data_IF_004677395388
#
_entry.id   IF_004677395388
#
_cell.length_a   1.000
_cell.length_b   1.000
_cell.length_c   1.000
_cell.angle_alpha   90.00
_cell.angle_beta   90.00
_cell.angle_gamma   90.00
#
_symmetry.space_group_name_H-M   'P 1'
#
loop_
_entity.id
_entity.type
_entity.pdbx_description
1 polymer ?
#
# COMPACT_ATOMS: atom_id res chain seq x y z
N UNK A 1 -1.82 5.84 -18.62
CA UNK A 1 -1.43 5.27 -19.62
C UNK A 1 -2.20 4.79 -20.68
N UNK A 2 -2.22 5.11 -21.93
CA UNK A 2 -2.60 4.10 -23.14
C UNK A 2 -2.50 2.74 -23.36
N UNK A 3 -3.34 2.16 -23.33
CA UNK A 3 -2.91 0.76 -23.61
C UNK A 3 -3.51 0.42 -25.07
N UNK A 4 -2.83 -0.67 -25.62
CA UNK A 4 -3.19 -1.14 -27.18
C UNK A 4 -3.28 -2.47 -27.07
N UNK A 5 -4.02 -3.07 -28.23
CA UNK A 5 -4.18 -4.64 -28.42
C UNK A 5 -3.68 -4.48 -29.51
N UNK A 6 -2.90 -5.52 -30.09
CA UNK A 6 -2.32 -5.72 -31.51
C UNK A 6 -3.39 -6.81 -32.00
N UNK A 7 -3.64 -6.41 -32.83
CA UNK A 7 -4.60 -7.93 -33.04
C UNK A 7 -3.94 -8.36 -34.84
N UNK A 8 -3.97 -9.49 -34.98
CA UNK A 8 -3.58 -9.98 -36.52
C UNK A 8 -5.02 -10.03 -36.98
N UNK A 9 -5.26 -9.40 -38.22
CA UNK A 9 -6.40 -9.38 -39.12
C UNK A 9 -5.77 -10.39 -40.13
N UNK A 10 -6.75 -11.54 -40.17
CA UNK A 10 -6.65 -12.90 -40.82
C UNK A 10 -7.27 -12.57 -42.55
N UNK A 11 -7.49 -10.84 -42.87
CA UNK A 11 -8.04 -10.66 -44.26
C UNK A 11 -7.57 -10.08 -44.89
N UNK A 12 -6.83 -9.32 -44.31
CA UNK A 12 -5.76 -8.39 -44.70
C UNK A 12 -3.78 -8.48 -44.60
N UNK A 13 -3.85 -9.73 -43.13
CA UNK A 13 -2.70 -9.95 -42.85
C UNK A 13 -2.14 -8.92 -42.59
N UNK A 14 -2.40 -7.91 -41.45
CA UNK A 14 -1.51 -6.60 -41.33
C UNK A 14 -1.75 -6.73 -40.32
N UNK A 15 -1.60 -5.99 -38.91
CA UNK A 15 -1.68 -5.84 -37.31
C UNK A 15 -2.73 -4.48 -36.82
N UNK A 16 -4.17 -4.82 -36.69
CA UNK A 16 -4.70 -3.82 -36.30
C UNK A 16 -4.33 -3.55 -34.96
N UNK A 17 -4.33 -2.48 -34.49
CA UNK A 17 -4.28 -1.68 -33.45
C UNK A 17 -5.27 -1.23 -32.70
N UNK A 18 -6.00 -2.31 -31.14
CA UNK A 18 -6.86 -1.68 -30.95
C UNK A 18 -6.67 -0.64 -30.05
N UNK A 19 -6.89 0.18 -29.29
CA UNK A 19 -6.84 1.33 -28.14
C UNK A 19 -7.76 0.45 -27.55
N UNK A 20 -7.44 0.04 -25.69
CA UNK A 20 -7.77 -0.81 -24.76
C UNK A 20 -8.59 0.61 -23.87
N UNK A 21 -8.07 1.77 -24.21
CA UNK A 21 -8.24 3.03 -23.23
C UNK A 21 -7.25 3.12 -22.32
N UNK A 22 -7.19 4.23 -21.33
CA UNK A 22 -5.89 4.79 -20.38
C UNK A 22 -6.29 3.89 -19.09
N UNK A 23 -5.24 3.13 -18.92
CA UNK A 23 -5.24 3.27 -17.32
C UNK A 23 -4.85 3.06 -16.64
N UNK A 24 -4.97 3.36 -15.54
CA UNK A 24 -4.13 4.34 -14.82
C UNK A 24 -3.59 3.48 -13.14
N UNK A 25 -2.66 3.69 -12.84
CA UNK A 25 -1.92 2.62 -11.44
C UNK A 25 -3.28 3.22 -10.34
N UNK A 26 -2.91 2.82 -9.05
CA UNK A 26 -3.87 3.18 -7.67
C UNK A 26 -2.96 4.39 -7.35
N UNK A 27 -2.09 4.60 -7.46
CA UNK A 27 -1.11 6.26 -7.16
C UNK A 27 -2.00 7.10 -7.96
N UNK A 28 -2.17 6.86 -9.11
CA UNK A 28 -2.72 7.83 -10.26
C UNK A 28 -4.16 7.86 -9.96
N UNK A 29 -5.09 6.99 -9.31
CA UNK A 29 -6.36 6.82 -9.32
C UNK A 29 -6.66 7.54 -7.64
N UNK A 30 -5.70 7.30 -6.50
CA UNK A 30 -5.45 7.94 -5.55
C UNK A 30 -5.65 9.80 -5.67
N UNK A 31 -4.72 9.77 -6.77
CA UNK A 31 -4.38 11.81 -7.15
C UNK A 31 -5.43 11.86 -7.66
N UNK A 32 -6.49 11.53 -8.66
CA UNK A 32 -7.96 11.72 -8.95
C UNK A 32 -8.41 12.14 -8.16
N UNK A 33 -8.32 11.05 -6.80
CA UNK A 33 -9.55 11.28 -5.73
C UNK A 33 -9.10 12.24 -4.75
N UNK A 34 -7.95 12.90 -4.71
CA UNK A 34 -7.38 13.68 -3.88
C UNK A 34 -6.96 12.84 -2.32
N UNK A 35 -6.64 11.81 -2.76
CA UNK A 35 -5.94 11.36 -1.28
C UNK A 35 -4.58 10.03 -1.42
N UNK A 36 -3.72 10.11 -0.72
CA UNK A 36 -2.47 9.70 -0.63
C UNK A 36 -2.62 8.33 -1.39
N UNK A 37 -1.34 7.68 -2.17
CA UNK A 37 -1.42 6.31 -2.36
C UNK A 37 -2.02 5.49 -1.34
N UNK A 38 -1.19 5.45 -0.28
CA UNK A 38 -1.83 4.58 0.81
C UNK A 38 -2.83 4.51 1.51
N UNK A 39 -3.68 5.55 1.56
CA UNK A 39 -5.29 5.70 1.51
C UNK A 39 -5.83 5.12 0.72
N UNK A 40 -5.45 5.45 -1.01
CA UNK A 40 -6.04 4.66 -2.04
C UNK A 40 -6.44 3.03 -2.14
N UNK A 41 -4.74 2.73 -1.25
CA UNK A 41 -4.90 1.39 -1.13
C UNK A 41 -5.89 0.54 -0.10
N UNK A 42 -6.24 1.63 0.79
CA UNK A 42 -7.10 0.66 2.04
C UNK A 42 -8.14 0.95 1.47
N UNK A 43 -8.77 2.18 0.59
CA UNK A 43 -9.92 1.87 0.42
C UNK A 43 -10.23 1.19 -0.85
N UNK A 44 -9.65 0.75 -1.87
CA UNK A 44 -9.60 -0.15 -2.71
C UNK A 44 -9.54 -1.64 -2.39
N UNK A 45 -8.42 -1.86 -1.20
CA UNK A 45 -8.59 -3.04 -0.33
C UNK A 45 -10.09 -3.25 0.44
N UNK A 46 -10.61 -1.99 0.90
CA UNK A 46 -11.74 -2.44 1.71
C UNK A 46 -13.10 -2.98 0.66
N UNK A 47 -12.99 -2.01 -0.81
CA UNK A 47 -13.69 -2.50 -1.81
C UNK A 47 -13.72 -3.82 -2.56
N UNK A 48 -12.98 -4.31 -2.05
CA UNK A 48 -12.18 -5.98 -2.58
C UNK A 48 -11.75 -6.02 -3.96
N UNK A 49 -11.49 -4.18 -4.70
CA UNK A 49 -10.57 -4.33 -5.59
C UNK A 49 -8.92 -5.10 -5.53
N UNK A 50 -8.56 -4.50 -4.52
CA UNK A 50 -7.15 -5.13 -3.98
C UNK A 50 -7.22 -6.35 -2.81
N UNK A 51 -6.30 -7.23 -2.98
CA UNK A 51 -6.38 -8.29 -2.18
C UNK A 51 -4.94 -8.06 -1.35
N UNK A 52 -4.63 -8.91 -0.45
CA UNK A 52 -3.36 -9.24 0.28
C UNK A 52 -2.73 -10.14 -0.20
N UNK A 53 -1.19 -10.17 -0.62
CA UNK A 53 -0.17 -11.07 -1.40
C UNK A 53 0.97 -10.43 -1.05
N UNK A 54 1.78 -11.55 -0.08
CA UNK A 54 3.05 -11.24 -0.08
C UNK A 54 3.61 -9.90 0.55
N UNK A 55 2.49 -9.61 1.25
CA UNK A 55 2.49 -7.98 2.26
C UNK A 55 2.41 -7.02 1.44
N UNK A 56 1.67 -7.01 0.32
CA UNK A 56 1.72 -5.83 -0.16
C UNK A 56 -0.12 -5.65 -0.63
N UNK A 57 -0.78 -4.97 -0.92
CA UNK A 57 -1.82 -5.21 -1.58
C UNK A 57 -1.71 -4.81 -3.38
N UNK A 58 -2.76 -5.72 -3.77
CA UNK A 58 -2.82 -6.38 -5.19
C UNK A 58 -3.57 -6.79 -5.74
N UNK A 59 -3.75 -6.17 -7.29
CA UNK A 59 -5.06 -6.63 -7.92
C UNK A 59 -4.91 -8.65 -7.97
N UNK A 60 -6.66 -8.87 -7.73
CA UNK A 60 -6.58 -9.84 -7.55
C UNK A 60 -6.50 -10.72 -9.19
N UNK A 61 -6.07 -12.01 -9.19
CA UNK A 61 -6.00 -12.67 -10.89
C UNK A 61 -7.09 -12.75 -11.68
N UNK A 62 -8.24 -13.06 -10.78
CA UNK A 62 -10.08 -12.92 -11.58
C UNK A 62 -10.21 -11.39 -11.84
N UNK A 63 -9.87 -10.52 -11.35
CA UNK A 63 -9.58 -8.91 -11.93
C UNK A 63 -9.19 -9.02 -13.51
N UNK A 64 -7.66 -9.12 -13.07
CA UNK A 64 -6.86 -9.61 -14.80
C UNK A 64 -7.14 -10.20 -15.81
N UNK A 65 -8.05 -11.41 -15.23
CA UNK A 65 -8.50 -12.09 -16.34
C UNK A 65 -9.92 -11.31 -16.56
N UNK A 66 -10.88 -11.03 -15.83
CA UNK A 66 -12.10 -10.14 -16.56
C UNK A 66 -11.77 -8.85 -16.90
N UNK A 67 -10.77 -8.64 -17.14
CA UNK A 67 -9.92 -7.58 -18.06
C UNK A 67 -9.80 -6.31 -17.43
N UNK A 68 -10.27 -5.71 -15.94
CA UNK A 68 -10.35 -5.00 -15.00
C UNK A 68 -9.29 -4.40 -14.92
N UNK A 69 -8.23 -4.71 -14.94
CA UNK A 69 -6.87 -4.32 -14.60
C UNK A 69 -5.84 -5.34 -15.34
N UNK A 70 -4.48 -5.06 -14.99
CA UNK A 70 -2.98 -5.60 -15.20
C UNK A 70 -2.19 -5.60 -13.91
N UNK A 71 -1.33 -6.66 -13.94
CA UNK A 71 -0.63 -6.73 -12.98
C UNK A 71 1.44 -6.82 -13.85
N UNK A 72 2.13 -5.75 -13.04
CA UNK A 72 3.18 -5.42 -13.54
C UNK A 72 4.10 -6.37 -12.89
N UNK A 73 4.20 -7.64 -12.94
CA UNK A 73 5.09 -8.47 -11.97
C UNK A 73 6.64 -8.07 -11.98
N UNK A 74 6.97 -8.43 -13.39
CA UNK A 74 8.43 -8.60 -13.41
C UNK A 74 9.48 -7.85 -14.61
N UNK A 75 8.90 -6.09 -13.40
CA UNK A 75 9.75 -5.16 -14.01
C UNK A 75 11.29 -5.05 -13.82
N UNK A 76 12.16 -4.51 -15.39
CA UNK A 76 13.50 -4.19 -15.13
C UNK A 76 13.62 -3.30 -13.48
N UNK A 77 12.94 -2.04 -12.80
CA UNK A 77 12.89 -1.46 -12.04
C UNK A 77 12.88 -2.39 -10.87
N UNK A 78 11.95 -3.59 -10.42
CA UNK A 78 11.95 -4.69 -9.21
C UNK A 78 10.86 -4.59 -8.66
N UNK A 79 10.11 -3.62 -8.54
CA UNK A 79 8.72 -2.55 -8.27
C UNK A 79 7.47 -3.41 -8.86
N UNK A 80 7.08 -4.30 -8.59
CA UNK A 80 6.00 -4.49 -9.09
C UNK A 80 4.51 -3.80 -8.53
N UNK A 81 4.13 -3.65 -10.05
CA UNK A 81 2.56 -2.14 -9.16
C UNK A 81 1.13 -3.15 -11.16
N UNK A 82 0.20 -2.54 -10.02
CA UNK A 82 -0.83 -2.60 -11.12
C UNK A 82 -1.61 -1.97 -11.74
N UNK A 83 -2.51 -1.71 -12.60
CA UNK A 83 -2.94 -0.50 -13.38
C UNK A 83 -4.36 -1.14 -13.62
N UNK A 84 -5.55 -0.01 -13.15
CA UNK A 84 -6.56 -0.35 -13.15
C UNK A 84 -7.02 0.08 -14.82
N UNK A 85 -8.07 -0.51 -15.38
CA UNK A 85 -8.91 -0.77 -16.81
C UNK A 85 -9.66 0.43 -16.49
N UNK A 86 -10.24 1.14 -17.62
CA UNK A 86 -11.04 1.98 -17.77
C UNK A 86 -12.79 1.69 -17.31
N UNK A 87 -12.89 0.22 -17.42
CA UNK A 87 -13.82 -0.66 -16.94
C UNK A 87 -14.03 -0.53 -15.55
N UNK A 88 -12.94 -1.01 -14.94
CA UNK A 88 -12.78 -0.89 -13.44
C UNK A 88 -13.05 0.36 -13.03
N UNK A 89 -11.99 1.42 -13.32
CA UNK A 89 -12.28 2.67 -12.69
C UNK A 89 -13.80 3.46 -12.69
N UNK A 90 -14.35 3.11 -13.69
CA UNK A 90 -16.13 3.50 -13.43
C UNK A 90 -16.38 2.28 -12.60
N UNK A 91 -16.20 0.83 -12.20
CA UNK A 91 -17.21 0.51 -11.20
C UNK A 91 -16.65 1.19 -9.82
N UNK A 92 -15.45 1.02 -9.56
CA UNK A 92 -14.83 2.04 -8.51
C UNK A 92 -15.51 3.51 -8.11
N UNK A 93 -15.67 4.07 -9.55
CA UNK A 93 -16.27 5.91 -9.25
C UNK A 93 -17.91 5.65 -8.56
N UNK A 94 -18.46 4.55 -9.15
CA UNK A 94 -19.79 4.03 -8.43
C UNK A 94 -19.84 3.65 -6.61
N UNK A 95 -18.75 2.96 -6.28
CA UNK A 95 -18.50 2.76 -5.04
C UNK A 95 -17.70 3.67 -4.44
N UNK A 96 -17.14 4.37 -4.54
CA UNK A 96 -15.80 5.55 -3.79
C UNK A 96 -16.24 6.16 -2.64
N UNK A 97 -17.45 7.04 -2.91
CA UNK A 97 -17.99 7.65 -1.96
C UNK A 97 -18.45 7.06 -0.64
N UNK A 98 -19.53 5.81 -0.80
CA UNK A 98 -20.08 4.98 -0.10
C UNK A 98 -18.88 4.34 0.74
N UNK A 99 -17.85 3.91 0.12
CA UNK A 99 -16.75 3.11 0.97
C UNK A 99 -15.88 3.97 1.56
N UNK A 100 -15.81 5.08 1.43
CA UNK A 100 -15.07 6.21 1.95
C UNK A 100 -15.61 6.63 3.09
N UNK A 101 -16.88 6.70 3.16
CA UNK A 101 -18.07 6.80 4.23
C UNK A 101 -17.73 6.00 5.21
N UNK A 102 -17.52 4.61 4.95
CA UNK A 102 -18.01 3.49 5.38
C UNK A 102 -17.01 3.37 6.47
N UNK A 103 -15.77 3.33 5.23
CA UNK A 103 -14.18 3.14 6.30
C UNK A 103 -14.15 4.18 7.44
N UNK A 104 -14.52 5.37 7.34
CA UNK A 104 -14.18 6.53 8.15
C UNK A 104 -14.61 6.35 9.64
N UNK A 105 -15.93 5.91 9.10
CA UNK A 105 -17.27 5.36 9.80
C UNK A 105 -16.86 4.71 11.38
N UNK A 106 -15.91 3.65 10.54
CA UNK A 106 -15.13 2.55 11.91
C UNK A 106 -13.83 3.14 12.11
N UNK A 107 -13.35 4.45 11.82
CA UNK A 107 -12.05 4.47 11.95
C UNK A 107 -11.95 5.07 14.03
N UNK A 108 -11.70 4.55 14.58
CA UNK A 108 -11.43 5.47 16.11
C UNK A 108 -10.45 6.34 16.19
N UNK A 109 -10.87 7.12 17.11
CA UNK A 109 -10.22 8.41 17.52
C UNK A 109 -7.93 8.37 17.20
N UNK A 110 -8.29 7.25 17.79
CA UNK A 110 -6.72 6.51 18.31
C UNK A 110 -5.95 6.75 16.78
N UNK A 111 -7.05 6.03 16.15
CA UNK A 111 -6.35 5.54 14.45
C UNK A 111 -6.21 6.74 14.06
N UNK A 112 -7.18 7.33 13.59
CA UNK A 112 -7.35 9.19 12.99
C UNK A 112 -6.10 9.74 13.92
N UNK A 113 -5.85 9.84 15.12
CA UNK A 113 -4.42 10.88 15.61
C UNK A 113 -3.60 10.01 15.28
N UNK A 114 -2.74 8.41 14.89
CA UNK A 114 -2.48 8.50 14.75
C UNK A 114 -1.27 8.22 13.49
N UNK A 115 -2.36 8.18 12.23
CA UNK A 115 -2.43 8.98 10.71
C UNK A 115 -1.90 10.59 10.62
N UNK A 116 -2.79 11.28 11.71
CA UNK A 116 -2.29 12.41 11.93
C UNK A 116 -0.63 13.20 11.93
N UNK A 117 -0.70 12.01 12.92
CA UNK A 117 1.11 12.53 13.96
C UNK A 117 2.23 11.77 13.21
N UNK A 118 1.54 10.97 12.56
CA UNK A 118 2.53 10.14 11.23
C UNK A 118 3.06 10.98 10.05
N UNK A 119 2.04 11.74 9.71
CA UNK A 119 1.86 12.56 7.99
C UNK A 119 2.45 14.02 8.52
N UNK A 120 2.37 14.72 9.88
CA UNK A 120 2.64 15.25 10.68
C UNK A 120 4.62 15.39 10.42
N UNK A 121 4.84 13.97 11.01
CA UNK A 121 5.99 13.66 11.40
C UNK A 121 7.31 13.26 9.84
N UNK A 122 6.42 12.96 8.78
CA UNK A 122 6.25 12.71 7.55
C UNK A 122 6.62 14.43 6.86
N UNK A 123 5.95 15.33 6.95
CA UNK A 123 6.36 16.19 6.53
C UNK A 123 7.82 16.64 6.94
N UNK A 124 7.51 16.90 8.19
CA UNK A 124 9.52 17.57 9.03
C UNK A 124 10.50 17.30 7.98
N UNK A 125 10.65 15.79 7.49
CA UNK A 125 11.69 15.12 7.01
C UNK A 125 12.38 15.61 5.77
N UNK A 126 13.83 15.89 6.07
CA UNK A 126 14.40 15.47 4.34
C UNK A 126 14.16 14.60 3.32
N UNK A 127 13.78 13.17 4.12
CA UNK A 127 13.78 11.52 3.53
C UNK A 127 12.50 11.14 3.46
N UNK A 128 11.77 10.78 2.95
CA UNK A 128 10.75 9.60 3.24
C UNK A 128 10.68 8.44 3.89
N UNK A 129 9.92 8.17 4.65
CA UNK A 129 9.89 7.20 5.81
C UNK A 129 9.76 5.66 4.72
N UNK A 130 10.67 4.76 4.95
CA UNK A 130 10.55 3.46 4.39
C UNK A 130 9.14 3.33 5.08
N UNK A 131 8.25 1.92 4.73
CA UNK A 131 7.33 0.99 5.60
C UNK A 131 8.21 0.68 6.86
N UNK A 132 9.13 0.32 7.15
CA UNK A 132 9.59 -0.22 8.23
C UNK A 132 10.05 0.54 9.21
N UNK A 133 10.33 1.74 8.66
CA UNK A 133 10.23 3.18 9.66
C UNK A 133 9.46 3.20 10.33
N UNK A 134 7.61 3.37 9.06
CA UNK A 134 6.39 3.60 9.98
C UNK A 134 6.00 3.04 10.62
N UNK A 135 6.23 1.48 10.32
CA UNK A 135 5.67 0.72 11.55
C UNK A 135 6.73 1.04 13.23
N UNK A 136 7.85 1.19 12.90
CA UNK A 136 8.68 0.77 14.36
C UNK A 136 7.99 2.78 14.74
N UNK A 137 7.99 3.51 14.25
CA UNK A 137 7.51 4.78 14.60
C UNK A 137 5.97 4.92 15.44
N UNK A 138 5.37 4.09 14.57
CA UNK A 138 4.03 4.12 14.81
C UNK A 138 3.78 3.02 16.47
N UNK A 139 4.90 2.34 16.57
CA UNK A 139 4.96 1.18 17.60
C UNK A 139 5.98 1.75 18.54
N UNK A 140 6.30 3.30 18.46
CA UNK A 140 7.18 3.77 19.53
C UNK A 140 6.42 4.83 20.38
N UNK A 141 5.73 5.55 19.17
CA UNK A 141 4.88 6.92 19.74
C UNK A 141 3.70 6.26 19.96
N UNK A 142 2.62 5.13 19.48
CA UNK A 142 1.40 4.90 20.03
C UNK A 142 1.29 3.37 20.28
N UNK A 143 1.97 2.80 21.26
CA UNK A 143 1.96 1.37 21.60
C UNK A 143 0.70 0.41 22.09
N UNK A 144 -0.46 1.15 21.84
CA UNK A 144 -2.04 0.58 22.05
C UNK A 144 -2.07 0.40 20.89
N UNK A 145 -1.70 0.84 19.50
CA UNK A 145 -2.20 -0.07 18.15
C UNK A 145 -2.11 -1.29 17.92
N UNK A 146 -3.20 -1.20 17.59
CA UNK A 146 -2.80 -3.43 17.69
C UNK A 146 -2.67 -3.11 15.59
N UNK A 147 -1.96 -4.70 15.23
CA UNK A 147 -1.35 -4.40 13.88
C UNK A 147 -2.22 -4.11 13.03
N UNK A 148 -3.18 -4.40 13.20
CA UNK A 148 -4.59 -4.13 11.73
C UNK A 148 -4.50 -2.90 12.17
N UNK A 149 -4.55 -2.10 13.32
CA UNK A 149 -4.96 -0.25 12.65
C UNK A 149 -3.53 -0.20 12.10
N UNK A 150 -2.08 -0.63 12.41
CA UNK A 150 -1.17 0.17 11.66
C UNK A 150 -1.10 -0.34 10.34
N UNK A 151 -1.80 -1.69 9.96
CA UNK A 151 -1.63 -1.80 8.55
C UNK A 151 -2.74 -1.08 7.80
N UNK A 152 -3.72 -0.50 8.58
CA UNK A 152 -4.91 0.80 7.61
C UNK A 152 -4.16 1.70 7.66
N UNK A 153 -3.26 2.23 8.30
CA UNK A 153 -2.87 3.61 8.58
C UNK A 153 -1.91 3.43 7.02
N UNK A 154 -1.44 2.50 6.76
CA UNK A 154 0.29 2.39 6.13
C UNK A 154 -0.15 1.91 5.43
N UNK A 155 -1.44 1.14 4.56
CA UNK A 155 -2.22 0.78 3.59
C UNK A 155 -1.03 -0.74 3.01
N UNK A 156 -0.78 -1.29 4.36
CA UNK A 156 -0.47 -2.46 4.25
C UNK A 156 -1.11 -3.64 5.02
N UNK A 157 -0.70 -4.77 4.41
CA UNK A 157 -0.94 -5.78 5.09
C UNK A 157 -0.49 -6.27 6.91
N UNK A 158 -1.33 -6.89 7.74
CA UNK A 158 -0.86 -6.86 9.14
C UNK A 158 0.22 -8.14 9.35
N UNK A 159 0.55 -8.76 8.56
CA UNK A 159 2.03 -9.93 8.37
C UNK A 159 2.48 -8.83 8.12
N UNK A 160 2.88 -8.23 7.35
CA UNK A 160 3.86 -7.62 7.14
C UNK A 160 4.50 -6.10 8.49
N UNK A 161 3.22 -5.91 8.96
CA UNK A 161 3.24 -4.90 10.22
C UNK A 161 4.13 -6.37 11.31
N UNK A 162 3.56 -7.31 11.50
CA UNK A 162 4.22 -8.60 12.25
C UNK A 162 5.48 -8.79 12.09
N UNK A 163 5.73 -8.71 11.00
CA UNK A 163 7.50 -9.09 10.28
C UNK A 163 8.07 -7.94 10.93
N UNK A 164 7.81 -6.94 10.65
CA UNK A 164 8.64 -5.42 10.72
C UNK A 164 8.61 -5.35 12.57
N UNK A 165 7.43 -5.72 13.30
CA UNK A 165 7.51 -5.63 14.72
C UNK A 165 8.66 -6.78 15.34
N UNK A 166 8.61 -7.39 14.72
CA UNK A 166 9.65 -8.78 15.25
C UNK A 166 11.27 -8.19 14.91
N UNK A 167 11.44 -7.61 13.77
CA UNK A 167 12.34 -6.88 13.45
C UNK A 167 13.02 -5.62 14.41
N UNK A 168 12.06 -5.47 14.40
CA UNK A 168 12.13 -3.84 15.64
C UNK A 168 12.80 -4.57 17.35
N UNK A 169 11.95 -5.44 17.61
CA UNK A 169 11.92 -6.19 19.00
C UNK A 169 13.78 -6.95 18.51
N UNK A 170 13.97 -7.42 18.16
CA UNK A 170 15.92 -7.81 18.16
C UNK A 170 16.48 -7.25 18.04
N UNK A 171 16.22 -5.73 16.98
CA UNK A 171 17.24 -4.48 16.98
C UNK A 171 17.30 -4.33 18.68
N UNK A 172 16.71 -3.95 19.76
CA UNK A 172 16.35 -3.14 20.73
C UNK A 172 16.85 -4.16 21.68
N UNK A 173 16.90 -5.56 21.57
CA UNK A 173 17.70 -6.64 22.13
C UNK A 173 18.94 -6.26 21.76
N UNK A 174 19.54 -6.62 20.61
CA UNK A 174 20.91 -6.30 20.30
C UNK A 174 21.44 -4.67 21.06
N UNK A 175 20.38 -3.58 20.76
CA UNK A 175 21.12 -2.46 21.74
C UNK A 175 21.12 -2.32 22.99
N UNK A 176 20.60 -2.86 23.87
CA UNK A 176 20.26 -3.26 25.29
C UNK A 176 21.90 -4.14 25.69
N UNK A 177 21.51 -5.07 24.83
CA UNK A 177 23.05 -6.37 25.01
C UNK A 177 24.31 -5.67 24.80
N UNK A 178 24.42 -4.52 23.92
CA UNK A 178 25.77 -4.01 23.47
C UNK A 178 25.73 -2.97 24.60
N UNK A 179 25.05 -2.45 25.06
CA UNK A 179 24.75 -0.93 26.35
C UNK A 179 25.40 -1.65 27.83
N UNK A 180 24.74 -3.00 27.56
CA UNK A 180 25.17 -3.85 29.21
C UNK A 180 26.72 -4.29 29.00
N UNK A 181 26.94 -4.37 27.67
CA UNK A 181 28.95 -5.03 27.68
C UNK A 181 29.85 -3.73 27.65
N UNK A 182 29.21 -2.50 27.17
CA UNK A 182 30.03 -1.09 27.12
C UNK A 182 29.91 -0.26 28.98
N UNK A 183 29.48 -1.17 29.54
CA UNK A 183 29.58 -0.56 31.24
C UNK A 183 30.46 -1.13 31.93
N UNK A 184 31.87 -0.68 31.90
CA UNK A 184 32.98 -1.47 32.75
C UNK A 184 32.49 -1.75 33.95
N UNK A 185 32.57 -2.79 34.44
CA UNK A 185 32.70 -3.67 35.70
C UNK A 185 33.18 -2.89 36.54
N UNK A 186 32.34 -1.65 37.20
CA UNK A 186 32.60 -0.93 38.15
C UNK A 186 32.17 -1.94 39.53
N UNK A 187 32.98 -2.56 39.89
CA UNK A 187 32.95 -3.19 41.09
C UNK A 187 34.43 -2.89 41.88
N UNK A 188 34.17 -2.62 43.07
CA UNK A 188 35.33 -2.07 44.12
C UNK A 188 34.97 -3.51 44.75
#
# INVERSE_FOLDING_TARGET
MLYVRETLDRQTGLLAINTMGEFITVTELGKKYGVGPKRARVILHHMGVLAAEAGRYRLPQLFVERELGRRHDHLRSGHPFDVLSPKCQALIAEAWIDTVTDLDSEATPTVRRAEEALDAFRSTRRSGLSTQEAVCWLCDHYPRLLHRQIAEILGVTAQLVSRFTKVRAKQKQIKIARKVQTLPNLQD
#
